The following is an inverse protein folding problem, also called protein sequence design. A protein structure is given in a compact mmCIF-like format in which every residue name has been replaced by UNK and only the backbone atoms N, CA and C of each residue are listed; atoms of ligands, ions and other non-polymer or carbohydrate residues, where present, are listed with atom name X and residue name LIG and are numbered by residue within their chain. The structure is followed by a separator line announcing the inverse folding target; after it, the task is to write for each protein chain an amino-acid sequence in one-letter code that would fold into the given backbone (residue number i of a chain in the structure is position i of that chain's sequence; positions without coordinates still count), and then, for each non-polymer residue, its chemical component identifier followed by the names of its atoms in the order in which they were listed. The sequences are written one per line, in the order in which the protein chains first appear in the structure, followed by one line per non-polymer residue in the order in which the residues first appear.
data_IF_215547168565
#
_entry.id   IF_215547168565
#
_cell.length_a   1.000
_cell.length_b   1.000
_cell.length_c   1.000
_cell.angle_alpha   90.00
_cell.angle_beta   90.00
_cell.angle_gamma   90.00
#
_symmetry.space_group_name_H-M   'P 1'
#
loop_
_entity.id
_entity.type
_entity.pdbx_description
1 polymer ?
#
# COMPACT_ATOMS: atom_id res chain seq x y z
N UNK A 1 18.11 5.95 21.06
CA UNK A 1 17.96 5.16 20.52
C UNK A 1 16.92 5.74 19.87
N UNK A 2 16.49 6.40 19.04
CA UNK A 2 15.41 7.18 18.55
C UNK A 2 14.73 5.83 17.31
N UNK A 3 13.64 5.05 18.02
CA UNK A 3 12.83 4.45 16.80
C UNK A 3 12.05 5.76 16.79
N UNK A 4 11.25 6.58 15.94
CA UNK A 4 10.15 7.01 15.76
C UNK A 4 9.62 6.46 14.53
N UNK A 5 8.79 5.19 14.96
CA UNK A 5 7.86 4.84 14.19
C UNK A 5 7.33 5.65 13.66
N UNK A 6 6.91 6.33 12.43
CA UNK A 6 6.08 7.66 12.19
C UNK A 6 5.38 7.03 11.23
N UNK A 7 3.82 7.05 11.88
CA UNK A 7 2.49 6.54 11.26
C UNK A 7 2.30 7.30 10.40
N UNK A 8 2.27 7.25 9.07
CA UNK A 8 1.70 8.17 8.40
C UNK A 8 0.10 7.87 7.91
N UNK A 9 -1.05 8.83 8.25
CA UNK A 9 -2.33 8.53 7.76
C UNK A 9 -2.55 9.77 6.40
N UNK A 10 -2.93 9.51 5.13
CA UNK A 10 -3.11 10.00 4.17
C UNK A 10 -4.02 9.71 3.03
N UNK A 11 -4.72 10.58 2.60
CA UNK A 11 -6.02 9.91 1.83
C UNK A 11 -5.28 9.77 0.23
N UNK A 12 -5.21 8.69 0.00
CA UNK A 12 -5.35 7.94 -1.47
C UNK A 12 -6.55 7.26 -2.32
N UNK A 13 -6.15 7.33 -3.60
CA UNK A 13 -7.17 6.38 -4.43
C UNK A 13 -6.90 5.10 -4.65
N UNK A 14 -7.32 3.94 -3.98
CA UNK A 14 -7.18 2.66 -4.15
C UNK A 14 -7.41 2.13 -4.77
N UNK A 15 -6.56 1.61 -6.07
CA UNK A 15 -6.50 1.10 -7.07
C UNK A 15 -6.73 -0.22 -7.46
N UNK A 16 -6.39 -0.86 -6.87
CA UNK A 16 -6.62 -2.44 -6.59
C UNK A 16 -5.73 -3.47 -5.57
N UNK A 17 -5.78 -4.49 -5.34
CA UNK A 17 -4.74 -5.15 -4.61
C UNK A 17 -4.53 -6.36 -5.57
N UNK A 18 -3.47 -7.57 -5.00
CA UNK A 18 -2.67 -8.65 -5.49
C UNK A 18 -2.16 -9.34 -4.42
N UNK A 19 -3.04 -10.79 -4.52
CA UNK A 19 -2.56 -11.65 -3.40
C UNK A 19 -1.42 -12.75 -4.94
N UNK A 20 -0.86 -13.19 -3.60
CA UNK A 20 -0.13 -14.39 -4.14
C UNK A 20 0.08 -15.29 -3.42
N UNK A 21 -0.22 -16.38 -3.76
CA UNK A 21 0.14 -17.15 -2.78
C UNK A 21 0.31 -18.38 -3.45
N UNK A 22 1.82 -19.04 -3.34
CA UNK A 22 2.71 -20.22 -4.09
C UNK A 22 3.57 -20.62 -3.77
N UNK A 23 4.18 -21.77 -3.67
CA UNK A 23 5.17 -22.59 -3.53
C UNK A 23 6.43 -22.04 -3.90
N UNK A 24 7.45 -21.08 -3.43
CA UNK A 24 8.68 -20.91 -4.09
C UNK A 24 9.95 -20.96 -3.05
N UNK A 25 10.52 -22.58 -3.74
CA UNK A 25 12.04 -22.84 -3.41
C UNK A 25 11.66 -23.83 -2.24
N UNK A 26 10.05 -24.37 -2.19
CA UNK A 26 10.21 -24.79 -0.94
C UNK A 26 9.57 -24.23 0.38
N UNK A 27 9.59 -23.08 0.16
CA UNK A 27 8.78 -22.39 1.19
C UNK A 27 7.51 -21.85 0.72
N UNK A 28 6.42 -22.17 1.21
CA UNK A 28 5.00 -21.35 1.10
C UNK A 28 4.97 -19.75 1.24
N UNK A 29 4.93 -19.21 0.28
CA UNK A 29 5.08 -17.18 0.37
C UNK A 29 3.51 -17.11 -0.19
N UNK A 30 2.58 -16.53 0.83
CA UNK A 30 1.46 -15.96 1.40
C UNK A 30 1.56 -14.68 1.55
N UNK A 31 1.59 -13.55 0.01
CA UNK A 31 1.51 -12.17 0.21
C UNK A 31 0.49 -11.18 -0.20
N UNK A 32 0.39 -10.36 0.39
CA UNK A 32 -0.71 -9.33 -0.48
C UNK A 32 0.00 -8.21 -0.42
N UNK A 33 -0.25 -7.64 -1.71
CA UNK A 33 -0.03 -6.14 -1.74
C UNK A 33 -0.95 -5.25 -2.58
N UNK A 34 -1.18 -3.93 -2.06
CA UNK A 34 -2.25 -3.12 -2.34
C UNK A 34 -1.54 -2.39 -2.78
N UNK A 35 -2.19 -1.87 -4.06
CA UNK A 35 -1.86 -0.38 -4.83
C UNK A 35 -2.69 0.05 -4.71
N UNK A 36 -2.13 2.21 -4.01
CA UNK A 36 -2.55 2.84 -4.09
C UNK A 36 -1.91 3.59 -4.48
N UNK A 37 -3.03 4.99 -4.97
CA UNK A 37 -2.56 6.29 -6.12
C UNK A 37 -2.98 7.36 -5.17
N UNK A 38 -1.28 8.13 -4.60
CA UNK A 38 -1.56 9.83 -4.00
C UNK A 38 -1.63 10.24 -5.15
N UNK A 39 -2.39 11.63 -4.55
CA UNK A 39 -2.30 12.54 -5.71
C UNK A 39 -1.14 13.22 -5.28
N UNK A 40 -0.23 13.77 -5.70
CA UNK A 40 1.23 14.38 -5.85
C UNK A 40 1.21 15.75 -5.32
N UNK A 41 1.44 16.53 -4.45
CA UNK A 41 1.09 17.48 -4.19
C UNK A 41 1.63 18.67 -5.15
N UNK A 42 0.74 19.70 -5.45
CA UNK A 42 0.93 20.37 -6.17
C UNK A 42 2.23 21.81 -6.29
N UNK A 43 2.43 21.41 -4.89
CA UNK A 43 3.55 22.41 -3.92
C UNK A 43 4.85 22.18 -4.84
N UNK A 44 4.97 21.20 -4.92
CA UNK A 44 6.31 20.86 -6.33
C UNK A 44 6.26 21.48 -7.72
N UNK A 45 5.57 22.66 -8.15
CA UNK A 45 5.52 23.08 -9.27
C UNK A 45 5.81 22.74 -10.56
N UNK A 46 5.95 21.28 -11.18
CA UNK A 46 6.16 21.16 -12.02
C UNK A 46 5.46 19.67 -12.47
N UNK A 47 4.59 18.99 -11.15
CA UNK A 47 4.34 17.67 -11.52
C UNK A 47 2.97 17.26 -11.21
N UNK A 48 2.04 17.29 -12.18
CA UNK A 48 0.92 16.87 -11.99
C UNK A 48 0.61 15.70 -12.42
N UNK A 49 0.08 14.40 -11.31
CA UNK A 49 0.01 13.53 -11.25
C UNK A 49 -0.20 12.36 -10.42
N UNK A 50 -0.88 11.07 -10.40
CA UNK A 50 -1.11 10.63 -9.46
C UNK A 50 0.23 9.36 -9.30
N UNK A 51 0.96 9.15 -8.12
CA UNK A 51 2.40 8.20 -7.46
C UNK A 51 1.58 6.67 -7.06
N UNK A 52 1.84 5.89 -8.24
CA UNK A 52 1.41 4.41 -7.44
C UNK A 52 1.96 4.15 -6.53
N UNK A 53 1.47 3.90 -5.48
CA UNK A 53 2.61 3.05 -4.61
C UNK A 53 1.91 1.70 -4.08
N UNK A 54 3.11 0.53 -4.07
CA UNK A 54 2.66 -0.95 -4.18
C UNK A 54 3.13 -0.81 -2.69
N UNK A 55 2.73 -1.71 -1.40
CA UNK A 55 3.09 -2.13 -0.60
C UNK A 55 2.10 -3.00 0.21
N UNK A 56 3.24 -3.74 1.16
CA UNK A 56 2.65 -5.32 1.39
C UNK A 56 1.46 -4.97 2.50
N UNK A 57 0.98 -5.69 2.22
CA UNK A 57 -0.84 -5.80 2.75
C UNK A 57 -0.84 -6.92 3.65
N UNK A 58 0.05 -7.53 4.09
CA UNK A 58 0.32 -8.82 5.05
C UNK A 58 0.14 -9.92 3.84
N UNK A 59 -0.93 -10.84 4.69
CA UNK A 59 -1.20 -12.53 3.48
C UNK A 59 -2.49 -12.26 2.78
N UNK A 60 -2.90 -13.45 1.80
CA UNK A 60 -3.66 -13.40 1.42
C UNK A 60 -5.35 -13.65 1.94
N UNK A 61 -5.40 -13.64 2.80
CA UNK A 61 -6.41 -13.52 4.15
C UNK A 61 -7.32 -11.68 4.04
N UNK A 62 -6.10 -10.48 3.77
CA UNK A 62 -6.65 -9.74 3.82
C UNK A 62 -6.87 -8.95 2.63
N UNK A 63 -6.38 -9.23 1.35
CA UNK A 63 -6.77 -9.51 -0.16
C UNK A 63 -8.44 -10.35 0.00
N UNK A 64 -8.73 -10.68 0.84
CA UNK A 64 -10.05 -11.37 0.22
C UNK A 64 -11.33 -10.09 1.15
N UNK A 65 -10.89 -9.87 2.45
CA UNK A 65 -11.88 -8.33 2.36
C UNK A 65 -11.63 -7.04 1.37
N UNK A 66 -10.40 -7.25 0.68
CA UNK A 66 -10.66 -5.44 -0.57
C UNK A 66 -10.94 -6.66 -1.94
N UNK A 67 -10.91 -7.66 -2.07
CA UNK A 67 -11.54 -8.12 -3.54
C UNK A 67 -13.08 -8.03 -3.50
N UNK A 68 -13.51 -7.86 -2.79
CA UNK A 68 -15.21 -6.87 -2.52
C UNK A 68 -15.70 -5.41 -2.39
N UNK A 69 -13.91 -4.99 -2.26
CA UNK A 69 -14.35 -3.25 -2.92
C UNK A 69 -14.74 -3.33 -3.69
N UNK A 70 -15.20 -2.07 -4.42
CA UNK A 70 -15.34 -1.37 -5.54
C UNK A 70 -14.67 -0.56 -5.79
N UNK A 71 -13.35 -0.57 -7.04
CA UNK A 71 -12.37 0.31 -7.36
C UNK A 71 -12.66 1.12 -8.51
N UNK A 72 -12.28 2.25 -8.60
CA UNK A 72 -11.53 2.61 -7.61
C UNK A 72 -12.39 3.54 -6.70
N UNK A 73 -11.59 3.21 -5.10
CA UNK A 73 -12.48 3.94 -4.06
C UNK A 73 -11.35 4.80 -3.61
N UNK A 74 -11.41 6.18 -2.80
CA UNK A 74 -10.88 6.95 -1.86
C UNK A 74 -10.90 6.01 -0.68
N UNK A 75 -9.46 5.74 -0.15
CA UNK A 75 -9.43 5.37 1.17
C UNK A 75 -8.03 6.01 1.97
N UNK A 76 -8.24 6.03 3.30
CA UNK A 76 -7.58 6.90 4.24
C UNK A 76 -6.11 5.58 4.40
N UNK A 77 -4.93 5.68 3.91
CA UNK A 77 -3.91 4.87 3.76
C UNK A 77 -2.90 5.01 4.90
N UNK A 78 -3.19 4.19 6.17
CA UNK A 78 -2.00 4.34 7.15
C UNK A 78 -0.60 3.59 6.65
N UNK A 79 0.15 4.48 6.93
CA UNK A 79 1.54 3.65 6.59
C UNK A 79 2.41 3.78 8.06
N UNK A 80 3.18 2.86 8.20
CA UNK A 80 4.58 3.16 9.67
C UNK A 80 5.46 3.11 8.40
N UNK A 81 6.31 4.02 8.78
CA UNK A 81 7.26 4.17 8.60
C UNK A 81 8.49 3.79 9.28
N UNK A 82 9.24 2.81 9.14
CA UNK A 82 10.47 2.87 10.54
C UNK A 82 11.20 3.27 9.45
N UNK A 83 12.44 4.33 9.69
CA UNK A 83 13.70 4.42 9.42
C UNK A 83 14.55 4.20 10.17
N UNK A 84 15.62 3.31 10.05
CA UNK A 84 16.74 2.36 10.64
C UNK A 84 17.49 3.76 9.89
N UNK A 85 18.26 4.75 10.51
CA UNK A 85 19.04 5.52 10.67
C UNK A 85 20.76 5.03 11.10
#
# INVERSE_FOLDING_TARGET
MFNQTQTVTYPATFLGAKKFKGEIDGSNIDTCSVLVATPLPAQSGNAVGFTAAQMKFGDSKNFSKLENLKYPCEVMVTVEMTSTG
#
